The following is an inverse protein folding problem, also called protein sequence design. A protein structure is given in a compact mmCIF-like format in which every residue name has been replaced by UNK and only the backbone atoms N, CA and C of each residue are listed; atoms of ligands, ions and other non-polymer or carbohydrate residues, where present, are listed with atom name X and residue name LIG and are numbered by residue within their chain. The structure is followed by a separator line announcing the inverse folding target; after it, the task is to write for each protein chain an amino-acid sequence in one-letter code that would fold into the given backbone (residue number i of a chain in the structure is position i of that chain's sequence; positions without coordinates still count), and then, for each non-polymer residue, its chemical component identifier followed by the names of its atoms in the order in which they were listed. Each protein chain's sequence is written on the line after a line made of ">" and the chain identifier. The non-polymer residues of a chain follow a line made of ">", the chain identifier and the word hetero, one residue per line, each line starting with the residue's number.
data_IF_621569664646
#
_entry.id   IF_621569664646
#
_cell.length_a   1.000
_cell.length_b   1.000
_cell.length_c   1.000
_cell.angle_alpha   90.00
_cell.angle_beta   90.00
_cell.angle_gamma   90.00
#
_symmetry.space_group_name_H-M   'P 1'
#
loop_
_entity.id
_entity.type
_entity.pdbx_description
1 polymer ?
#
# COMPACT_ATOMS: atom_id res chain seq x y z
N UNK A 1 17.59 -15.37 25.61
CA UNK A 1 17.78 -14.92 24.59
C UNK A 1 17.42 -13.39 24.52
N UNK A 2 18.25 -12.86 25.24
CA UNK A 2 18.13 -11.32 25.50
C UNK A 2 17.94 -10.01 24.55
N UNK A 3 17.30 -9.90 23.83
CA UNK A 3 17.63 -8.72 23.11
C UNK A 3 17.43 -7.36 23.37
N UNK A 4 18.60 -7.02 23.96
CA UNK A 4 19.29 -5.67 24.20
C UNK A 4 18.78 -4.62 22.84
N UNK A 5 17.47 -4.45 22.68
CA UNK A 5 17.73 -3.36 21.54
C UNK A 5 18.26 -2.45 21.75
N UNK A 6 19.12 -2.14 21.07
CA UNK A 6 20.35 -1.11 20.82
C UNK A 6 19.23 0.10 20.49
N UNK A 7 18.61 0.80 21.98
CA UNK A 7 18.06 1.89 21.89
C UNK A 7 19.23 3.12 21.25
N UNK A 8 19.22 2.90 20.25
CA UNK A 8 19.77 4.21 19.28
C UNK A 8 19.55 5.29 19.93
N UNK A 9 20.32 6.26 20.58
CA UNK A 9 20.14 7.21 21.54
C UNK A 9 19.32 8.43 20.38
N UNK A 10 17.57 8.68 20.55
CA UNK A 10 16.89 8.99 19.57
C UNK A 10 16.96 10.81 19.54
N UNK A 11 18.14 10.98 18.94
CA UNK A 11 18.18 12.19 18.55
C UNK A 11 17.52 13.16 17.27
N UNK A 12 17.01 14.46 17.51
CA UNK A 12 15.89 14.89 16.72
C UNK A 12 16.33 14.60 15.46
N UNK A 13 15.66 14.83 14.33
CA UNK A 13 15.79 14.41 12.97
C UNK A 13 16.65 15.97 12.44
N UNK A 14 16.22 16.67 12.94
CA UNK A 14 17.50 18.24 12.73
C UNK A 14 18.20 18.07 12.92
N UNK A 15 18.74 17.55 14.73
CA UNK A 15 20.40 17.22 14.99
C UNK A 15 20.97 16.48 13.85
N UNK A 16 20.26 15.11 13.61
CA UNK A 16 20.61 13.74 13.19
C UNK A 16 21.02 14.64 11.52
N UNK A 17 20.15 15.27 11.19
CA UNK A 17 20.42 15.98 9.23
C UNK A 17 21.61 16.74 9.23
N UNK A 18 21.89 17.71 10.45
CA UNK A 18 23.27 18.35 10.38
C UNK A 18 24.13 17.48 10.40
N UNK A 19 24.28 16.29 10.97
CA UNK A 19 25.36 15.94 11.20
C UNK A 19 26.04 14.59 10.41
N UNK A 20 24.59 14.37 8.83
CA UNK A 20 25.02 12.90 8.64
C UNK A 20 24.63 13.29 6.73
N UNK A 21 25.74 13.99 6.44
CA UNK A 21 25.11 14.89 4.63
C UNK A 21 25.14 13.39 3.90
N UNK A 22 24.62 12.13 4.18
CA UNK A 22 24.45 11.69 2.81
C UNK A 22 22.48 11.26 2.57
N UNK A 23 22.30 11.14 3.75
CA UNK A 23 20.32 10.61 3.51
C UNK A 23 20.01 11.38 4.66
N UNK A 24 18.78 12.48 4.33
CA UNK A 24 18.22 12.99 5.25
C UNK A 24 16.84 12.36 5.86
N UNK A 25 15.79 12.76 6.71
CA UNK A 25 14.74 12.40 6.66
C UNK A 25 13.54 12.77 5.35
N UNK A 26 14.11 14.08 4.87
CA UNK A 26 13.09 14.44 4.20
C UNK A 26 13.34 13.35 2.23
N UNK A 27 14.59 13.39 2.36
CA UNK A 27 15.00 12.32 1.12
C UNK A 27 14.31 11.13 1.45
N UNK A 28 14.44 10.42 2.53
CA UNK A 28 13.58 8.97 3.26
C UNK A 28 12.22 9.19 2.57
N UNK A 29 11.58 10.06 3.21
CA UNK A 29 10.09 10.76 2.85
C UNK A 29 9.93 10.74 1.26
N UNK A 30 10.66 11.29 0.32
CA UNK A 30 10.53 11.75 -1.22
C UNK A 30 10.58 10.28 -1.56
N UNK A 31 11.86 9.34 -1.09
CA UNK A 31 12.01 7.75 -1.49
C UNK A 31 10.66 7.36 -1.25
N UNK A 32 10.20 6.89 0.49
CA UNK A 32 9.01 6.13 0.13
C UNK A 32 7.90 6.58 -0.13
N UNK A 33 7.21 8.22 -0.37
CA UNK A 33 6.41 8.45 -1.06
C UNK A 33 6.65 7.72 -2.61
N UNK A 34 7.82 7.71 -3.30
CA UNK A 34 8.32 7.45 -4.87
C UNK A 34 7.72 5.97 -5.04
N UNK A 35 8.37 5.37 -3.83
CA UNK A 35 8.24 3.84 -3.81
C UNK A 35 6.88 3.45 -3.48
N UNK A 36 5.82 4.24 -3.15
CA UNK A 36 4.53 3.65 -2.67
C UNK A 36 3.87 4.03 -3.78
N UNK A 37 4.04 4.94 -4.73
CA UNK A 37 3.31 5.68 -6.19
C UNK A 37 3.53 4.77 -7.00
N UNK A 38 4.71 4.08 -7.29
CA UNK A 38 5.73 3.03 -8.10
C UNK A 38 4.60 1.65 -7.58
N UNK A 39 4.61 1.19 -6.58
CA UNK A 39 3.73 -0.10 -6.01
C UNK A 39 2.40 0.31 -6.15
N UNK A 40 1.56 1.23 -6.11
CA UNK A 40 0.17 1.63 -6.32
C UNK A 40 0.12 1.33 -7.79
N UNK A 41 0.88 2.12 -8.69
CA UNK A 41 0.65 1.93 -9.91
C UNK A 41 0.50 0.61 -10.79
N UNK A 42 1.57 -0.38 -10.30
CA UNK A 42 1.73 -1.71 -10.53
C UNK A 42 0.39 -2.35 -9.91
N UNK A 43 0.04 -1.74 -8.65
CA UNK A 43 -1.24 -3.05 -8.23
C UNK A 43 -2.29 -2.12 -9.10
N UNK A 44 -2.60 -1.17 -9.88
CA UNK A 44 -3.66 -0.90 -10.40
C UNK A 44 -3.59 -1.64 -11.63
N UNK A 45 -2.66 -1.60 -12.19
CA UNK A 45 -2.43 -1.97 -13.55
C UNK A 45 -2.54 -3.64 -13.39
N UNK A 46 -2.13 -4.32 -12.97
CA UNK A 46 -2.19 -5.71 -12.18
C UNK A 46 -3.59 -6.42 -11.65
N UNK A 47 -4.23 -5.26 -11.41
CA UNK A 47 -5.94 -5.23 -10.86
C UNK A 47 -6.65 -4.88 -12.10
N UNK A 48 -6.43 -3.89 -13.31
CA UNK A 48 -6.77 -4.14 -14.51
C UNK A 48 -6.71 -5.10 -15.28
N UNK A 49 -5.62 -5.72 -15.71
CA UNK A 49 -5.39 -7.15 -16.00
C UNK A 49 -5.88 -8.41 -15.73
N UNK A 50 -6.22 -8.43 -14.72
CA UNK A 50 -6.64 -9.62 -13.87
C UNK A 50 -8.21 -9.54 -14.00
N UNK A 51 -9.36 -8.32 -14.17
CA UNK A 51 -10.11 -7.92 -14.65
C UNK A 51 -11.12 -8.21 -16.28
N UNK A 52 -9.92 -7.11 -16.99
CA UNK A 52 -10.31 -7.61 -18.32
C UNK A 52 -9.58 -9.29 -18.97
N UNK A 53 -9.14 -10.13 -17.93
CA UNK A 53 -8.79 -11.78 -18.31
C UNK A 53 -9.82 -12.46 -17.45
N UNK A 54 -10.64 -12.03 -16.60
CA UNK A 54 -11.97 -12.31 -16.70
C UNK A 54 -12.97 -12.20 -17.12
N UNK A 55 -13.08 -10.71 -17.70
CA UNK A 55 -14.48 -10.53 -18.74
C UNK A 55 -14.26 -11.42 -20.10
N UNK A 56 -13.04 -11.52 -20.77
CA UNK A 56 -12.66 -12.00 -21.93
C UNK A 56 -12.86 -13.29 -22.37
N UNK A 57 -12.54 -14.06 -20.88
CA UNK A 57 -12.76 -15.14 -20.70
C UNK A 57 -14.18 -16.35 -20.65
N UNK A 58 -13.79 -17.18 -21.28
CA UNK A 58 -16.00 -17.66 -21.88
C UNK A 58 -15.69 -18.99 -21.13
N UNK A 59 -14.42 -19.96 -20.92
CA UNK A 59 -14.59 -20.95 -19.90
C UNK A 59 -14.29 -20.69 -18.39
N UNK A 60 -15.25 -21.31 -17.68
CA UNK A 60 -15.98 -21.33 -16.21
C UNK A 60 -14.37 -21.73 -15.04
N UNK A 61 -13.73 -22.65 -15.70
CA UNK A 61 -12.62 -23.51 -14.95
C UNK A 61 -11.50 -22.12 -15.29
N UNK A 62 -11.16 -21.92 -16.24
CA UNK A 62 -10.24 -20.82 -16.33
C UNK A 62 -10.43 -19.24 -15.69
N UNK A 63 -12.14 -18.81 -15.81
CA UNK A 63 -11.95 -17.59 -15.39
C UNK A 63 -12.32 -18.11 -13.39
N UNK A 64 -12.63 -18.65 -13.05
CA UNK A 64 -12.54 -19.15 -11.81
C UNK A 64 -10.95 -19.27 -11.25
N UNK A 65 -9.66 -19.58 -11.95
CA UNK A 65 -8.42 -19.86 -11.73
C UNK A 65 -7.96 -18.01 -12.22
N UNK A 66 -8.08 -17.22 -12.83
CA UNK A 66 -7.66 -16.34 -13.18
C UNK A 66 -8.49 -15.24 -11.60
N UNK A 67 -9.55 -15.20 -11.34
CA UNK A 67 -10.01 -14.82 -9.98
C UNK A 67 -9.30 -15.19 -8.57
N UNK A 68 -8.97 -16.23 -8.44
CA UNK A 68 -8.85 -16.96 -7.36
C UNK A 68 -7.40 -16.32 -7.38
N UNK A 69 -6.40 -16.88 -8.80
CA UNK A 69 -4.66 -16.22 -8.48
C UNK A 69 -4.51 -14.84 -8.66
N UNK A 70 -5.62 -14.09 -8.65
CA UNK A 70 -5.74 -12.23 -8.87
C UNK A 70 -6.20 -11.94 -7.58
N UNK A 71 -6.83 -12.52 -7.03
CA UNK A 71 -7.57 -12.74 -5.47
C UNK A 71 -5.74 -12.28 -4.50
N UNK A 72 -5.67 -13.70 -4.40
CA UNK A 72 -4.10 -14.32 -3.66
C UNK A 72 -2.73 -12.85 -4.51
N UNK A 73 -2.81 -12.56 -5.42
CA UNK A 73 -1.50 -11.87 -5.35
C UNK A 73 -1.98 -10.23 -5.39
N UNK A 74 -3.38 -10.10 -5.32
CA UNK A 74 -3.62 -8.41 -5.00
C UNK A 74 -3.18 -8.55 -3.78
N UNK A 75 -3.82 -9.55 -2.90
CA UNK A 75 -3.85 -9.44 -1.48
C UNK A 75 -2.29 -9.00 -0.85
N UNK A 76 -1.13 -10.10 -1.78
CA UNK A 76 -0.05 -9.76 -1.15
C UNK A 76 0.28 -8.78 -1.64
N UNK A 77 0.02 -7.92 -2.71
CA UNK A 77 0.66 -6.51 -3.05
C UNK A 77 -0.16 -5.43 -2.13
N UNK A 78 -1.31 -5.74 -1.86
CA UNK A 78 -2.38 -4.89 -1.02
C UNK A 78 -1.33 -4.38 0.42
N UNK A 79 -0.85 -6.17 1.25
CA UNK A 79 0.11 -5.85 2.59
C UNK A 79 0.86 -4.84 1.98
N UNK A 80 2.09 -5.50 1.06
CA UNK A 80 2.99 -4.78 0.65
C UNK A 80 2.94 -2.94 0.44
N UNK A 81 1.82 -2.60 0.10
CA UNK A 81 1.31 -1.16 0.20
C UNK A 81 1.05 -0.86 1.62
N UNK A 82 -0.04 -1.40 2.35
CA UNK A 82 -0.05 -0.95 3.67
C UNK A 82 1.79 -0.89 4.42
N UNK A 83 2.20 -1.87 4.35
CA UNK A 83 3.76 -1.67 4.68
C UNK A 83 4.75 -0.52 4.19
N UNK A 84 4.45 -0.09 3.34
CA UNK A 84 5.13 1.58 2.49
C UNK A 84 4.08 2.50 3.26
N UNK A 85 2.78 2.29 3.34
CA UNK A 85 2.46 3.32 3.77
C UNK A 85 1.82 3.52 5.75
N UNK A 86 2.64 2.58 6.35
CA UNK A 86 3.00 2.29 7.76
C UNK A 86 4.67 2.88 8.04
N UNK A 87 5.29 2.95 6.95
CA UNK A 87 6.83 3.42 7.06
C UNK A 87 6.69 5.07 6.70
N UNK A 88 6.19 5.53 5.96
CA UNK A 88 5.59 7.03 5.13
C UNK A 88 5.04 7.41 6.51
N UNK A 89 4.15 6.89 7.38
CA UNK A 89 3.38 7.48 8.64
C UNK A 89 4.12 7.87 9.59
N UNK A 90 5.31 6.90 10.02
CA UNK A 90 6.14 6.95 10.54
C UNK A 90 7.01 8.38 10.38
N UNK A 91 7.56 7.91 9.08
CA UNK A 91 8.86 9.41 8.82
C UNK A 91 7.61 10.41 8.68
N UNK A 92 6.54 10.84 8.43
CA UNK A 92 5.71 11.93 8.76
C UNK A 92 5.52 12.21 9.83
N UNK A 93 5.35 11.58 10.94
CA UNK A 93 5.06 11.90 12.13
C UNK A 93 6.58 12.41 13.24
N UNK A 94 7.40 11.55 12.55
CA UNK A 94 9.12 12.23 13.55
C UNK A 94 8.79 13.98 12.86
N UNK A 95 8.59 14.06 11.43
CA UNK A 95 8.78 15.41 10.75
C UNK A 95 8.14 15.85 10.62
N UNK A 96 7.07 15.73 11.75
CA UNK A 96 5.92 16.47 11.75
C UNK A 96 5.87 17.44 13.87
N UNK A 97 6.78 16.57 14.50
CA UNK A 97 7.28 16.98 15.70
C UNK A 97 8.14 18.28 15.70
N UNK A 98 8.50 18.46 14.37
CA UNK A 98 9.19 19.75 13.92
C UNK A 98 8.20 20.83 13.46
N UNK A 99 8.10 21.63 14.21
CA UNK A 99 6.95 23.15 14.29
C UNK A 99 8.16 23.81 12.75
N UNK A 100 9.08 23.65 12.99
CA UNK A 100 10.08 24.63 11.28
C UNK A 100 9.88 24.29 10.66
N UNK A 101 9.95 22.67 10.55
CA UNK A 101 10.33 21.57 9.28
C UNK A 101 9.25 22.16 7.87
N UNK A 102 9.66 22.45 6.79
CA UNK A 102 8.92 22.63 5.73
C UNK A 102 7.67 22.05 5.13
N UNK A 103 8.01 20.20 5.75
CA UNK A 103 6.88 19.32 5.27
C UNK A 103 5.59 19.91 6.15
N UNK A 104 5.67 20.38 7.52
CA UNK A 104 4.22 20.37 8.51
C UNK A 104 3.85 21.88 7.75
N UNK A 105 4.91 22.68 7.75
CA UNK A 105 4.13 24.26 7.19
C UNK A 105 3.43 23.96 6.23
N UNK A 106 3.63 23.05 5.14
CA UNK A 106 2.51 23.22 3.93
C UNK A 106 1.69 22.16 4.03
N UNK A 107 1.58 21.10 5.10
CA UNK A 107 0.59 20.12 5.48
C UNK A 107 -0.49 20.84 6.35
N UNK A 108 -0.05 21.83 6.89
CA UNK A 108 -0.96 22.73 8.18
C UNK A 108 -1.74 23.94 6.88
N UNK A 109 -0.89 24.61 5.91
CA UNK A 109 -1.21 25.21 4.68
C UNK A 109 -2.70 24.54 4.16
N UNK A 110 -2.38 22.98 4.06
CA UNK A 110 -3.15 22.52 2.72
C UNK A 110 -4.37 21.96 3.75
N UNK A 111 -4.27 21.98 4.78
CA UNK A 111 -5.23 21.95 5.98
C UNK A 111 -5.20 20.65 6.56
N UNK A 112 -4.19 19.89 6.91
CA UNK A 112 -4.25 19.09 8.00
C UNK A 112 -4.72 17.70 7.34
N UNK A 113 -5.64 18.02 6.55
CA UNK A 113 -6.66 16.24 6.24
C UNK A 113 -5.64 15.29 5.51
N UNK A 114 -4.92 14.33 5.79
CA UNK A 114 -4.28 13.45 5.19
C UNK A 114 -5.41 12.65 3.94
N UNK A 115 -5.48 12.91 2.89
CA UNK A 115 -6.02 11.72 2.54
C UNK A 115 -4.89 10.66 2.07
N UNK A 116 -3.44 10.80 2.31
CA UNK A 116 -2.44 9.59 1.96
C UNK A 116 -3.19 8.42 2.31
N UNK A 117 -3.70 7.68 3.40
CA UNK A 117 -3.93 6.86 3.80
C UNK A 117 -5.71 5.72 2.37
N UNK A 118 -5.99 6.78 2.21
CA UNK A 118 -6.77 6.95 0.81
C UNK A 118 -6.30 5.52 0.37
N UNK A 119 -5.61 5.92 -0.49
CA UNK A 119 -4.38 5.61 -1.40
C UNK A 119 -3.27 4.07 -1.28
N UNK A 120 -3.01 4.31 -0.11
CA UNK A 120 -2.15 3.32 0.87
C UNK A 120 -3.01 2.37 1.12
N UNK A 121 -4.43 2.10 1.90
CA UNK A 121 -5.14 1.07 2.42
C UNK A 121 -5.80 1.46 1.44
N UNK A 122 -7.28 1.89 2.04
CA UNK A 122 -8.40 1.77 1.52
C UNK A 122 -8.14 1.23 -0.02
N UNK A 123 -7.84 2.17 -0.85
CA UNK A 123 -7.99 1.71 -2.77
C UNK A 123 -7.86 0.06 -2.51
N UNK A 124 -6.71 -0.48 -2.14
CA UNK A 124 -6.25 -1.79 -2.15
C UNK A 124 -7.01 -2.90 -1.55
N UNK A 125 -7.39 -2.55 -0.29
CA UNK A 125 -8.11 -2.89 0.28
C UNK A 125 -9.83 -3.21 -0.44
N UNK A 126 -10.56 -2.19 -0.67
CA UNK A 126 -11.14 -2.43 -1.75
C UNK A 126 -11.64 -3.39 -3.41
N UNK A 127 -10.41 -2.99 -4.03
CA UNK A 127 -10.00 -3.72 -4.77
C UNK A 127 -9.48 -5.23 -4.77
N UNK A 128 -9.10 -5.96 -3.77
CA UNK A 128 -8.73 -7.18 -3.32
C UNK A 128 -10.41 -7.79 -3.08
N UNK A 129 -10.94 -6.87 -2.15
CA UNK A 129 -12.25 -7.85 -1.49
C UNK A 129 -13.31 -8.10 -2.46
N UNK A 130 -13.33 -7.24 -3.94
CA UNK A 130 -14.10 -7.53 -4.64
C UNK A 130 -13.91 -8.30 -5.57
N UNK A 131 -12.28 -8.64 -5.51
CA UNK A 131 -11.87 -10.30 -6.70
C UNK A 131 -12.06 -11.60 -5.60
N UNK A 132 -11.87 -11.43 -4.35
CA UNK A 132 -12.58 -12.43 -3.00
C UNK A 132 -13.54 -12.54 -3.39
N UNK A 133 -14.97 -11.59 -3.31
CA UNK A 133 -16.12 -11.73 -3.12
C UNK A 133 -16.39 -12.04 -4.60
N UNK A 134 -15.91 -11.71 -6.21
CA UNK A 134 -16.04 -12.04 -7.16
C UNK A 134 -15.19 -13.96 -7.26
N UNK A 135 -14.56 -14.29 -6.85
CA UNK A 135 -14.36 -15.62 -6.88
C UNK A 135 -15.10 -16.38 -5.75
N UNK A 136 -15.35 -16.17 -5.14
CA UNK A 136 -16.46 -17.08 -4.03
C UNK A 136 -17.71 -16.82 -4.99
N UNK A 137 -18.26 -15.67 -5.54
CA UNK A 137 -19.71 -15.68 -6.35
C UNK A 137 -19.51 -16.41 -7.79
N UNK A 138 -18.45 -16.88 -7.83
CA UNK A 138 -18.37 -17.61 -9.00
C UNK A 138 -17.88 -19.02 -9.14
N UNK A 139 -17.46 -19.33 -7.99
CA UNK A 139 -17.69 -20.54 -7.20
C UNK A 139 -18.73 -21.01 -6.67
N UNK A 140 -19.76 -20.80 -5.95
CA UNK A 140 -21.01 -20.88 -5.95
C UNK A 140 -21.61 -21.36 -7.46
N UNK A 141 -21.78 -20.17 -8.30
CA UNK A 141 -22.52 -20.30 -9.46
C UNK A 141 -21.85 -21.64 -10.43
N UNK A 142 -20.33 -21.96 -10.35
CA UNK A 142 -20.32 -22.80 -10.94
C UNK A 142 -21.00 -24.76 -10.31
N UNK A 143 -20.84 -24.25 -9.32
CA UNK A 143 -21.31 -25.71 -8.08
C UNK A 143 -22.91 -25.76 -8.35
N UNK A 144 -23.63 -24.87 -8.47
CA UNK A 144 -24.71 -24.99 -8.26
C UNK A 144 -25.61 -25.51 -10.07
N UNK A 145 -24.79 -24.32 -10.99
CA UNK A 145 -25.41 -25.05 -12.27
C UNK A 145 -24.31 -26.03 -13.08
N UNK A 146 -23.50 -26.76 -12.39
CA UNK A 146 -22.72 -27.75 -12.88
C UNK A 146 -23.23 -28.97 -12.25
N UNK A 147 -24.32 -28.81 -11.39
CA UNK A 147 -24.62 -30.19 -10.54
C UNK A 147 -26.10 -30.36 -11.32
N UNK A 148 -26.47 -29.85 -12.39
CA UNK A 148 -27.62 -29.99 -13.01
C UNK A 148 -27.56 -31.07 -14.40
#
# INVERSE_FOLDING_TARGET
>A
MNKKLIKHKQMKASERDEKSPVWDMSQERAFIENLLSQRFNYFLLFYSIVIAGFVKTTNLVYAQLILTLGAIITILFALVLERSQQKLDIILKDLFEDDSHPAKIVDDLAGGCSRRRIIGIWIPKICYWTLVIGAIAHLVFIIFFNNK
#
